data_IF_413133004712
#
_entry.id   IF_413133004712
#
_cell.length_a   1.000
_cell.length_b   1.000
_cell.length_c   1.000
_cell.angle_alpha   90.00
_cell.angle_beta   90.00
_cell.angle_gamma   90.00
#
_symmetry.space_group_name_H-M   'P 1'
#
loop_
_entity.id
_entity.type
_entity.pdbx_description
1 polymer ?
#
# COMPACT_ATOMS: atom_id res chain seq x y z
N UNK A 1 25.79 -17.18 -4.10
CA UNK A 1 25.95 -16.95 -2.69
C UNK A 1 25.88 -16.03 -1.59
N UNK A 2 26.12 -14.50 -2.14
CA UNK A 2 26.66 -13.51 -1.95
C UNK A 2 24.71 -13.03 -1.84
N UNK A 3 24.23 -13.20 -2.73
CA UNK A 3 22.54 -13.13 -2.62
C UNK A 3 21.84 -13.31 -0.98
N UNK A 4 22.21 -14.66 -1.04
CA UNK A 4 21.56 -15.43 0.76
C UNK A 4 22.49 -14.58 1.32
N UNK A 5 23.58 -14.70 1.48
CA UNK A 5 24.15 -13.76 2.89
C UNK A 5 23.65 -12.47 2.84
N UNK A 6 23.55 -11.29 1.54
CA UNK A 6 22.93 -10.51 2.04
C UNK A 6 21.28 -10.34 2.88
N UNK A 7 20.29 -11.27 1.93
CA UNK A 7 18.89 -11.59 2.61
C UNK A 7 19.17 -11.92 3.92
N UNK A 8 20.40 -12.85 4.48
CA UNK A 8 20.50 -13.57 6.02
C UNK A 8 20.97 -11.81 6.74
N UNK A 9 21.79 -11.00 6.39
CA UNK A 9 22.38 -9.74 6.92
C UNK A 9 20.54 -8.86 6.58
N UNK A 10 19.92 -8.46 6.04
CA UNK A 10 18.82 -7.49 5.84
C UNK A 10 17.94 -8.51 6.96
N UNK A 11 17.21 -9.46 6.60
CA UNK A 11 16.84 -10.14 7.68
C UNK A 11 16.93 -9.89 9.09
N UNK A 12 17.87 -10.82 9.34
CA UNK A 12 18.78 -10.27 10.89
C UNK A 12 18.87 -8.75 11.54
N UNK A 13 19.52 -7.78 10.72
CA UNK A 13 19.57 -6.72 10.91
C UNK A 13 18.13 -5.68 11.40
N UNK A 14 17.39 -5.76 10.82
CA UNK A 14 16.40 -5.37 10.71
C UNK A 14 15.71 -6.17 11.97
N UNK A 15 15.09 -7.37 12.05
CA UNK A 15 14.46 -7.39 13.12
C UNK A 15 15.47 -7.49 14.53
N UNK A 16 16.58 -7.04 14.52
CA UNK A 16 17.26 -6.99 15.71
C UNK A 16 17.35 -5.43 16.31
N UNK A 17 17.39 -4.54 15.19
CA UNK A 17 16.82 -2.80 15.08
C UNK A 17 15.63 -3.00 15.91
N UNK A 18 14.73 -3.55 14.72
CA UNK A 18 13.09 -3.40 15.48
C UNK A 18 12.99 -3.96 16.41
N UNK A 19 13.20 -5.06 17.16
CA UNK A 19 13.00 -5.35 18.53
C UNK A 19 14.09 -4.24 19.59
N UNK A 20 15.09 -3.84 19.39
CA UNK A 20 15.32 -2.81 19.86
C UNK A 20 14.63 -1.62 20.22
N UNK A 21 14.29 -0.83 18.95
CA UNK A 21 13.25 0.20 19.24
C UNK A 21 11.59 -0.17 19.55
N UNK A 22 11.42 -1.50 19.46
CA UNK A 22 9.97 -1.65 20.10
C UNK A 22 10.00 -1.47 21.71
N UNK A 23 11.37 -1.92 22.22
CA UNK A 23 11.57 -1.57 23.66
C UNK A 23 11.39 -0.32 24.07
N UNK A 24 11.62 1.08 23.36
CA UNK A 24 11.69 2.01 23.60
C UNK A 24 10.60 2.83 22.93
N UNK A 25 9.27 1.90 23.00
CA UNK A 25 7.72 2.01 22.82
C UNK A 25 8.06 2.59 21.49
N UNK A 26 8.43 2.52 20.21
CA UNK A 26 8.41 2.97 18.88
C UNK A 26 8.05 1.98 18.26
N UNK A 27 7.35 2.17 16.85
CA UNK A 27 6.63 1.20 16.07
C UNK A 27 7.83 0.33 15.32
N UNK A 28 8.00 -0.87 15.51
CA UNK A 28 8.78 -1.48 14.46
C UNK A 28 9.25 -1.48 13.33
N UNK A 29 8.61 -0.63 12.41
CA UNK A 29 8.59 -0.22 11.03
C UNK A 29 9.43 0.54 10.51
N UNK A 30 9.37 1.84 12.00
CA UNK A 30 10.47 3.12 12.18
C UNK A 30 11.65 1.92 12.29
N UNK A 31 12.21 0.71 12.85
CA UNK A 31 13.50 0.20 12.93
C UNK A 31 13.57 -0.61 11.85
N UNK A 32 12.40 -0.88 11.07
CA UNK A 32 13.51 -1.63 9.64
C UNK A 32 13.51 -0.58 8.86
N UNK A 33 13.00 0.75 8.47
CA UNK A 33 12.93 1.74 7.69
C UNK A 33 14.91 1.98 8.34
N UNK A 34 15.07 2.49 9.55
CA UNK A 34 16.26 3.13 9.74
C UNK A 34 17.66 1.61 9.55
N UNK A 35 17.00 0.64 9.95
CA UNK A 35 18.26 -0.94 9.42
C UNK A 35 18.38 -0.77 7.71
N UNK A 36 17.35 -0.61 7.01
CA UNK A 36 17.53 -0.16 5.44
C UNK A 36 18.18 0.98 4.98
N UNK A 37 17.89 2.33 5.94
CA UNK A 37 19.08 3.10 5.46
C UNK A 37 20.68 3.43 5.95
N UNK A 38 20.52 2.64 7.22
CA UNK A 38 21.96 2.64 7.50
C UNK A 38 22.40 1.47 6.70
N UNK A 39 21.99 -0.09 6.10
CA UNK A 39 22.86 -1.06 5.51
C UNK A 39 22.88 -0.47 4.11
N UNK A 40 21.82 0.18 3.66
CA UNK A 40 22.00 0.60 2.25
C UNK A 40 23.07 1.30 1.43
N UNK A 41 22.77 1.74 0.47
CA UNK A 41 24.01 2.63 -0.20
C UNK A 41 24.11 4.05 0.22
N UNK A 42 23.27 4.37 0.63
CA UNK A 42 22.68 5.93 1.36
C UNK A 42 23.29 6.09 2.29
N UNK A 43 23.94 4.97 3.38
CA UNK A 43 24.98 5.33 4.38
C UNK A 43 26.20 4.74 4.44
N UNK A 44 26.05 3.14 4.92
CA UNK A 44 27.17 2.00 5.28
C UNK A 44 27.53 1.96 3.61
N UNK A 45 26.51 1.28 3.10
CA UNK A 45 27.00 0.35 1.62
C UNK A 45 27.11 -0.50 1.69
N UNK A 46 26.88 -1.23 2.79
CA UNK A 46 26.98 -3.13 2.88
C UNK A 46 26.21 -3.83 1.82
N UNK A 47 25.22 -3.02 1.71
CA UNK A 47 23.84 -3.50 0.20
C UNK A 47 24.16 -2.78 -1.10
N UNK A 48 25.15 -3.52 -1.79
CA UNK A 48 25.39 -2.62 -3.09
C UNK A 48 23.82 -2.25 -3.73
N UNK A 49 24.12 -1.51 -4.19
CA UNK A 49 22.50 -0.99 -5.37
C UNK A 49 22.37 -2.24 -6.20
N UNK A 50 23.37 -3.22 -7.10
CA UNK A 50 22.94 -3.96 -8.24
C UNK A 50 22.04 -4.69 -7.35
N UNK A 51 22.54 -5.32 -6.16
CA UNK A 51 21.65 -6.72 -5.45
C UNK A 51 20.44 -5.51 -5.32
N UNK A 52 20.07 -4.87 -4.67
CA UNK A 52 18.34 -4.07 -4.23
C UNK A 52 17.72 -4.71 -5.11
N UNK A 53 18.12 -4.01 -6.97
CA UNK A 53 16.84 -4.23 -7.97
C UNK A 53 16.84 -5.71 -8.01
N UNK A 54 17.95 -6.96 -7.91
CA UNK A 54 17.49 -8.27 -7.83
C UNK A 54 16.52 -8.29 -6.70
N UNK A 55 16.02 -7.73 -5.88
CA UNK A 55 15.33 -7.82 -4.67
C UNK A 55 14.01 -7.22 -4.96
N UNK A 56 13.72 -6.27 -5.85
CA UNK A 56 12.69 -6.11 -6.44
C UNK A 56 11.88 -6.76 -5.81
N UNK A 57 11.84 -8.18 -6.59
CA UNK A 57 10.89 -9.16 -6.95
C UNK A 57 10.44 -9.73 -5.42
N UNK A 58 11.15 -9.75 -4.27
CA UNK A 58 10.75 -9.91 -2.81
C UNK A 58 9.30 -9.08 -2.21
N UNK A 59 9.56 -7.74 -2.60
CA UNK A 59 9.11 -6.50 -2.46
C UNK A 59 7.77 -6.77 -2.89
N UNK A 60 7.50 -6.92 -4.39
CA UNK A 60 6.11 -7.81 -5.54
C UNK A 60 5.63 -8.82 -4.22
N UNK A 61 6.29 -10.02 -4.23
CA UNK A 61 5.57 -10.81 -3.54
C UNK A 61 5.57 -10.67 -2.40
N UNK A 62 6.17 -9.77 -1.63
CA UNK A 62 5.63 -9.70 -0.18
C UNK A 62 4.15 -8.58 -0.67
N UNK A 63 4.40 -7.80 -1.07
CA UNK A 63 2.66 -6.34 -1.16
C UNK A 63 1.68 -7.66 -1.69
N UNK A 64 2.05 -8.60 -2.90
CA UNK A 64 0.68 -9.34 -3.02
C UNK A 64 0.57 -10.31 -2.43
N UNK A 65 1.15 -10.34 -1.02
CA UNK A 65 0.94 -11.57 0.02
C UNK A 65 0.21 -10.74 1.24
N UNK A 66 0.31 -9.58 0.87
CA UNK A 66 -0.11 -8.34 2.03
C UNK A 66 -1.90 -8.05 1.24
N UNK A 67 -2.00 -7.87 0.08
CA UNK A 67 -2.96 -7.77 -0.84
C UNK A 67 -3.96 -8.44 -0.62
N UNK A 68 -3.42 -9.88 -0.59
CA UNK A 68 -4.25 -11.33 -0.67
C UNK A 68 -4.85 -11.20 0.48
N UNK A 69 -4.14 -11.08 2.01
CA UNK A 69 -4.19 -11.44 2.81
C UNK A 69 -5.87 -10.33 3.36
N UNK A 70 -5.28 -9.01 3.37
CA UNK A 70 -6.71 -7.78 3.61
C UNK A 70 -7.48 -8.53 2.40
N UNK A 71 -7.53 -8.68 1.42
CA UNK A 71 -8.81 -8.81 0.91
C UNK A 71 -9.45 -10.45 1.28
N UNK A 72 -8.69 -11.25 1.49
CA UNK A 72 -9.41 -12.09 2.06
C UNK A 72 -9.84 -12.59 3.52
N UNK A 73 -9.67 -11.46 4.46
CA UNK A 73 -10.20 -10.86 5.89
C UNK A 73 -11.66 -10.01 5.26
N UNK A 74 -11.07 -9.29 3.89
CA UNK A 74 -12.83 -8.73 3.85
C UNK A 74 -13.85 -9.17 3.38
N UNK A 75 -15.43 -8.97 4.28
CA UNK A 75 -16.53 -9.74 4.01
C UNK A 75 -16.97 -8.32 3.48
N UNK A 76 -17.59 -9.11 2.62
CA UNK A 76 -18.62 -8.12 1.64
C UNK A 76 -20.04 -8.00 2.30
N UNK A 77 -20.44 -8.55 2.90
CA UNK A 77 -21.51 -8.53 3.85
C UNK A 77 -21.23 -7.13 4.97
N UNK A 78 -20.09 -7.38 5.78
CA UNK A 78 -19.57 -6.73 6.38
C UNK A 78 -19.64 -5.15 5.77
N UNK A 79 -18.77 -5.02 4.14
CA UNK A 79 -18.27 -4.04 3.81
C UNK A 79 -20.00 -3.26 3.24
N UNK A 80 -20.67 -3.75 2.89
CA UNK A 80 -22.22 -3.42 2.45
C UNK A 80 -23.28 -2.87 3.59
N UNK A 81 -22.89 -3.45 5.15
CA UNK A 81 -23.25 -2.91 6.49
C UNK A 81 -22.57 -1.55 6.60
N UNK A 82 -21.27 -1.31 5.92
CA UNK A 82 -20.47 0.15 6.41
C UNK A 82 -21.48 1.27 6.48
N UNK A 83 -22.22 0.91 5.08
CA UNK A 83 -23.15 2.29 4.34
C UNK A 83 -22.23 2.94 3.74
N UNK A 84 -23.44 3.61 3.08
CA UNK A 84 -22.98 5.06 2.39
C UNK A 84 -21.73 5.99 3.02
N UNK A 85 -22.15 6.27 3.98
CA UNK A 85 -21.25 7.32 4.83
C UNK A 85 -19.64 6.98 4.54
N UNK A 86 -19.39 5.94 4.93
CA UNK A 86 -18.14 5.22 5.05
C UNK A 86 -17.06 5.22 3.79
N UNK A 87 -18.13 5.04 2.74
CA UNK A 87 -17.55 5.12 1.35
C UNK A 87 -16.79 6.69 1.60
N UNK A 88 -18.26 7.77 1.52
CA UNK A 88 -17.60 9.22 1.54
C UNK A 88 -16.43 9.72 2.22
N UNK A 89 -16.57 9.55 3.37
CA UNK A 89 -15.25 9.95 4.45
C UNK A 89 -13.88 8.61 3.73
N UNK A 90 -13.97 8.10 3.36
CA UNK A 90 -12.55 6.93 2.82
C UNK A 90 -11.93 7.87 1.81
N UNK A 91 -12.92 8.04 0.79
CA UNK A 91 -13.05 8.68 -0.45
C UNK A 91 -12.14 10.13 -0.76
N UNK A 92 -13.25 11.21 0.68
CA UNK A 92 -13.06 12.37 0.76
C UNK A 92 -11.34 12.64 1.08
N UNK A 93 -11.32 11.84 2.81
CA UNK A 93 -10.10 12.07 3.83
C UNK A 93 -8.96 11.30 2.55
N UNK A 94 -8.68 10.78 1.72
CA UNK A 94 -7.86 9.72 0.48
C UNK A 94 -7.50 11.56 -0.61
N UNK A 95 -8.78 11.62 -0.93
CA UNK A 95 -8.52 12.58 -2.17
C UNK A 95 -7.78 13.88 -1.60
N UNK A 96 -8.45 14.37 -0.32
CA UNK A 96 -7.86 15.97 0.10
C UNK A 96 -6.47 15.57 0.42
N UNK A 97 -6.20 15.10 0.87
CA UNK A 97 -4.52 14.43 1.42
C UNK A 97 -3.82 14.35 0.15
N UNK A 98 -4.13 13.86 -0.96
CA UNK A 98 -3.51 13.86 -2.16
C UNK A 98 -3.37 15.19 -3.28
N UNK A 99 -4.77 15.84 -2.80
CA UNK A 99 -5.17 17.22 -3.45
C UNK A 99 -3.83 18.14 -2.35
N UNK A 100 -3.67 18.29 -1.50
CA UNK A 100 -3.40 19.23 -0.48
C UNK A 100 -1.71 18.96 -0.69
N UNK A 101 -1.35 17.51 -0.17
CA UNK A 101 0.12 17.40 -0.72
C UNK A 101 0.56 17.60 -2.17
N UNK A 102 -0.14 17.44 -3.11
CA UNK A 102 0.10 17.93 -4.36
C UNK A 102 0.42 19.42 -4.60
N UNK A 103 -0.76 20.01 -4.00
CA UNK A 103 -0.87 21.63 -3.89
C UNK A 103 0.26 22.21 -3.62
N UNK A 104 0.94 21.85 -2.46
CA UNK A 104 2.03 22.26 -1.46
C UNK A 104 2.92 21.65 -2.55
N UNK A 105 3.54 21.12 -2.62
CA UNK A 105 4.43 20.64 -3.49
C UNK A 105 5.01 21.83 -4.66
N UNK A 106 3.42 22.12 -6.11
CA UNK A 106 3.35 22.90 -6.96
C UNK A 106 3.65 24.20 -6.43
N UNK A 107 3.32 24.34 -5.35
CA UNK A 107 3.34 26.07 -4.88
C UNK A 107 4.83 25.91 -4.40
N UNK A 108 5.57 25.11 -3.69
CA UNK A 108 6.87 24.97 -3.28
C UNK A 108 7.88 24.66 -4.34
N UNK A 109 7.74 24.78 -5.49
CA UNK A 109 8.44 24.81 -6.73
C UNK A 109 8.89 23.53 -7.56
N UNK A 110 7.84 22.51 -6.83
CA UNK A 110 8.76 21.05 -7.06
C UNK A 110 8.10 20.84 -8.29
N UNK A 111 8.77 19.50 -9.46
CA UNK A 111 7.97 18.92 -10.49
C UNK A 111 7.01 18.57 -10.16
N UNK A 112 5.95 19.08 -11.59
CA UNK A 112 4.87 18.37 -11.48
C UNK A 112 4.52 16.80 -11.35
N UNK A 113 5.54 16.16 -12.08
CA UNK A 113 5.79 14.69 -11.53
C UNK A 113 6.39 14.28 -10.63
N UNK A 114 7.02 14.98 -9.54
CA UNK A 114 7.38 14.70 -7.95
C UNK A 114 5.97 14.97 -7.42
N UNK A 115 5.50 16.11 -7.26
CA UNK A 115 4.18 16.67 -6.39
C UNK A 115 3.16 15.43 -7.18
N UNK A 116 2.76 14.95 -7.94
CA UNK A 116 2.09 13.67 -8.07
C UNK A 116 2.35 12.26 -7.58
N UNK A 117 3.49 12.18 -7.59
CA UNK A 117 3.98 10.70 -7.14
C UNK A 117 3.48 11.03 -5.63
N UNK A 118 4.15 11.79 -4.92
CA UNK A 118 4.33 12.27 -3.60
C UNK A 118 3.31 12.51 -3.17
N UNK A 119 2.12 13.28 -3.81
CA UNK A 119 0.40 13.61 -3.17
C UNK A 119 0.08 12.11 -3.27
N UNK A 120 0.09 11.60 -3.95
CA UNK A 120 -0.59 9.83 -4.29
C UNK A 120 -0.37 8.79 -2.91
N UNK A 121 1.60 9.25 -2.93
CA UNK A 121 1.95 8.23 -1.81
C UNK A 121 1.60 9.04 -0.10
N UNK A 122 0.78 10.68 0.19
CA UNK A 122 0.56 10.71 0.85
C UNK A 122 -1.00 10.31 1.69
N UNK A 123 -1.81 9.80 0.54
CA UNK A 123 -2.83 9.21 0.55
C UNK A 123 -3.24 7.74 1.27
N UNK A 124 -2.25 7.29 1.43
CA UNK A 124 -2.07 5.74 2.34
C UNK A 124 -2.19 6.02 3.68
N UNK A 125 -2.61 5.03 4.48
CA UNK A 125 -2.86 5.35 5.70
C UNK A 125 -2.09 4.01 6.34
N UNK A 126 -1.57 3.85 7.23
CA UNK A 126 -1.73 2.66 8.24
C UNK A 126 -2.68 2.54 9.28
N UNK A 127 -3.48 1.37 9.36
CA UNK A 127 -3.95 1.37 10.18
C UNK A 127 -3.31 0.69 11.55
N UNK A 128 -2.17 -0.15 11.69
CA UNK A 128 -1.67 -0.72 13.06
C UNK A 128 -1.50 -0.16 14.03
N UNK A 129 -0.78 1.02 14.25
CA UNK A 129 -0.96 1.58 15.39
C UNK A 129 -2.53 1.91 16.27
N UNK A 130 -2.83 2.32 15.30
CA UNK A 130 -4.35 2.82 15.87
C UNK A 130 -5.17 1.54 15.97
N UNK A 131 -4.91 0.23 15.15
CA UNK A 131 -5.89 -1.19 15.55
C UNK A 131 -5.84 -1.51 17.34
N UNK A 132 -3.89 -1.07 16.97
CA UNK A 132 -3.23 -1.87 18.52
C UNK A 132 -3.81 -1.12 19.95
N UNK A 133 -3.86 0.17 19.66
CA UNK A 133 -4.46 1.22 20.82
C UNK A 133 -5.82 0.39 20.80
N UNK A 134 -7.22 0.40 20.01
CA UNK A 134 -8.33 0.21 20.38
C UNK A 134 -8.25 -0.94 20.92
N UNK A 135 -7.60 -2.27 20.58
CA UNK A 135 -7.97 -3.64 20.74
C UNK A 135 -6.89 -3.43 22.60
N UNK A 136 -5.88 -2.62 22.94
CA UNK A 136 -5.06 -2.45 23.81
C UNK A 136 -6.21 -2.13 24.82
N UNK A 137 -7.29 -0.96 24.42
CA UNK A 137 -7.95 0.09 25.62
C UNK A 137 -9.61 -0.67 25.50
N UNK A 138 -9.57 -1.70 24.81
CA UNK A 138 -10.58 -2.51 24.32
C UNK A 138 -12.12 -1.02 24.25
N UNK A 139 -11.78 0.20 23.08
CA UNK A 139 -12.25 1.43 23.36
C UNK A 139 -13.34 1.22 21.77
N UNK A 140 -14.67 1.74 22.30
CA UNK A 140 -15.85 1.23 21.61
C UNK A 140 -16.60 2.82 21.51
N UNK A 141 -17.44 3.03 20.58
CA UNK A 141 -18.50 4.28 20.30
C UNK A 141 -18.38 4.28 18.77
N UNK A 142 -19.16 5.69 18.63
CA UNK A 142 -19.39 6.15 17.22
C UNK A 142 -18.05 6.16 16.34
N UNK A 143 -16.90 6.61 16.62
CA UNK A 143 -15.65 6.67 16.09
C UNK A 143 -14.82 5.35 16.05
N UNK A 144 -15.31 4.67 16.64
CA UNK A 144 -13.97 2.94 16.28
C UNK A 144 -15.01 2.02 15.28
N UNK A 145 -16.07 2.52 15.65
CA UNK A 145 -17.29 1.88 14.46
C UNK A 145 -17.15 2.27 13.17
N UNK A 146 -16.55 3.43 12.95
CA UNK A 146 -17.07 4.65 12.06
C UNK A 146 -15.25 4.03 11.27
N UNK A 147 -13.82 4.23 12.66
CA UNK A 147 -12.51 3.96 11.24
C UNK A 147 -12.19 2.59 11.08
N UNK A 148 -12.96 1.82 12.05
CA UNK A 148 -12.45 0.19 11.81
C UNK A 148 -12.93 0.22 9.94
N UNK A 149 -14.11 0.11 9.80
CA UNK A 149 -14.34 -0.09 8.28
C UNK A 149 -13.80 1.09 7.37
N UNK A 150 -12.95 2.14 7.88
CA UNK A 150 -12.60 3.24 6.54
C UNK A 150 -11.01 2.93 6.46
N UNK A 151 -10.61 2.38 7.77
CA UNK A 151 -9.03 1.75 7.48
C UNK A 151 -9.15 0.50 6.48
N UNK A 152 -10.53 -0.40 6.47
CA UNK A 152 -10.51 -1.75 5.67
C UNK A 152 -10.46 -1.30 4.01
N UNK A 153 -11.35 0.37 3.33
CA UNK A 153 -11.32 0.74 2.40
C UNK A 153 -10.61 1.28 1.94
N UNK A 154 -9.55 2.20 2.42
CA UNK A 154 -8.46 3.70 2.62
C UNK A 154 -7.32 2.75 1.40
N UNK A 155 -7.15 1.11 1.39
CA UNK A 155 -6.04 0.82 0.50
C UNK A 155 -6.52 0.82 -0.50
N UNK A 156 -7.64 0.48 -0.65
CA UNK A 156 -8.17 0.39 -2.25
C UNK A 156 -8.38 1.72 -3.50
N UNK A 157 -8.17 2.87 -1.96
CA UNK A 157 -8.91 4.30 -3.01
C UNK A 157 -6.66 5.25 -3.42
N UNK A 158 -6.21 4.43 -1.78
CA UNK A 158 -4.55 4.86 -2.36
C UNK A 158 -4.23 4.16 -3.11
N UNK A 159 -4.21 2.61 -4.01
CA UNK A 159 -3.85 2.10 -4.88
C UNK A 159 -4.23 2.98 -6.05
N UNK A 160 -5.69 2.94 -6.09
CA UNK A 160 -6.27 3.89 -7.33
C UNK A 160 -6.00 4.94 -8.28
N UNK A 161 -5.63 5.87 -6.42
CA UNK A 161 -4.79 7.60 -6.56
C UNK A 161 -3.65 7.35 -6.82
N UNK A 162 -3.00 6.50 -6.73
CA UNK A 162 -1.05 5.82 -7.01
C UNK A 162 -1.36 5.69 -8.31
N UNK A 163 -2.03 4.76 -8.68
CA UNK A 163 -2.37 3.97 -9.93
C UNK A 163 -2.21 5.37 -10.71
N UNK A 164 -3.64 5.85 -11.02
CA UNK A 164 -3.83 7.06 -11.96
C UNK A 164 -2.60 8.03 -11.93
N UNK A 165 -1.84 8.67 -10.48
CA UNK A 165 -0.81 9.56 -10.99
C UNK A 165 0.46 9.69 -11.35
N UNK A 166 0.60 7.23 -11.00
CA UNK A 166 2.16 7.01 -11.22
C UNK A 166 1.61 7.18 -13.37
N UNK A 167 0.63 6.39 -13.48
CA UNK A 167 0.36 6.53 -15.49
C UNK A 167 0.46 8.30 -15.93
N UNK A 168 -0.24 9.21 -14.78
CA UNK A 168 -0.08 10.73 -15.23
C UNK A 168 1.48 11.06 -15.59
N UNK A 169 2.18 11.29 -14.06
CA UNK A 169 3.53 11.34 -13.80
C UNK A 169 4.10 10.35 -15.39
N UNK A 170 4.12 9.23 -15.48
CA UNK A 170 5.46 8.41 -16.29
C UNK A 170 4.87 9.28 -17.79
N UNK A 171 3.83 9.38 -18.47
CA UNK A 171 3.31 10.36 -19.59
C UNK A 171 3.69 11.17 -19.52
N UNK A 172 4.00 12.33 -18.27
CA UNK A 172 4.83 13.54 -18.29
C UNK A 172 6.21 13.42 -18.90
N UNK A 173 6.70 12.48 -18.47
CA UNK A 173 8.48 12.26 -18.43
C UNK A 173 8.85 11.70 -19.82
N UNK A 174 7.55 10.79 -20.41
CA UNK A 174 7.64 10.33 -21.56
C UNK A 174 7.37 11.73 -23.06
N UNK A 175 7.10 12.77 -22.41
CA UNK A 175 6.56 13.72 -23.54
C UNK A 175 5.82 13.83 -24.89
N UNK A 176 4.49 12.37 -24.39
CA UNK A 176 3.66 11.99 -25.13
C UNK A 176 2.90 13.30 -24.91
N UNK A 177 2.17 13.27 -26.55
CA UNK A 177 0.83 14.81 -26.37
C UNK A 177 0.05 14.03 -24.97
N UNK A 178 -0.59 15.42 -24.55
CA UNK A 178 -1.73 14.69 -23.26
C UNK A 178 -3.24 14.52 -24.13
N UNK A 179 -3.43 13.27 -24.65
CA UNK A 179 -4.22 12.92 -24.96
C UNK A 179 -5.49 12.62 -23.60
N UNK A 180 -5.92 12.95 -23.43
CA UNK A 180 -7.09 13.24 -22.09
C UNK A 180 -7.76 11.78 -22.15
N UNK A 181 -7.86 10.73 -22.89
CA UNK A 181 -8.25 9.94 -23.13
C UNK A 181 -7.08 8.59 -22.85
N UNK A 182 -5.96 8.40 -22.82
CA UNK A 182 -4.39 7.94 -22.49
C UNK A 182 -4.40 7.95 -21.02
N UNK A 183 -4.66 9.40 -20.35
CA UNK A 183 -4.49 9.71 -19.19
C UNK A 183 -6.17 9.21 -18.25
N UNK A 184 -6.87 9.36 -18.45
CA UNK A 184 -8.00 9.07 -17.90
C UNK A 184 -8.54 7.30 -17.79
N UNK A 185 -8.98 7.08 -18.78
CA UNK A 185 -9.31 6.24 -19.57
C UNK A 185 -8.26 5.00 -19.07
N UNK A 186 -7.28 4.72 -19.74
CA UNK A 186 -6.50 3.59 -19.75
C UNK A 186 -6.30 2.89 -18.07
N UNK A 187 -5.82 4.00 -17.12
CA UNK A 187 -5.70 3.91 -15.86
C UNK A 187 -7.00 3.28 -15.47
N UNK A 188 -8.48 3.57 -15.45
CA UNK A 188 -9.51 3.17 -15.18
C UNK A 188 -9.32 1.72 -15.72
N UNK A 189 -9.09 1.80 -17.38
CA UNK A 189 -9.62 0.09 -17.67
C UNK A 189 -8.61 -0.53 -17.32
N UNK A 190 -7.44 -0.80 -16.96
CA UNK A 190 -6.23 -1.28 -16.12
C UNK A 190 -7.24 -1.54 -14.53
N UNK A 191 -7.83 -0.67 -13.89
CA UNK A 191 -8.25 -0.83 -12.56
C UNK A 191 -9.13 -1.90 -12.65
N UNK A 192 -10.07 -1.73 -13.80
CA UNK A 192 -11.51 -2.41 -14.05
C UNK A 192 -11.27 -3.98 -14.46
N UNK A 193 -9.86 -3.87 -15.65
CA UNK A 193 -9.28 -5.81 -15.88
C UNK A 193 -8.60 -6.06 -14.90
N UNK A 194 -7.87 -5.85 -14.03
CA UNK A 194 -7.48 -6.22 -12.45
C UNK A 194 -8.63 -6.58 -11.74
N UNK A 195 -9.38 -5.75 -11.11
CA UNK A 195 -10.61 -6.00 -11.07
C UNK A 195 -11.45 -7.49 -11.16
N UNK A 196 -11.96 -7.74 -12.89
CA UNK A 196 -12.63 -8.44 -13.40
C UNK A 196 -11.57 -9.48 -13.34
N UNK A 197 -10.50 -9.63 -13.66
CA UNK A 197 -9.14 -10.72 -13.54
C UNK A 197 -9.12 -11.07 -12.27
N UNK A 198 -9.19 -10.47 -10.72
CA UNK A 198 -9.52 -10.84 -9.78
C UNK A 198 -10.74 -11.50 -9.38
N UNK A 199 -11.59 -11.08 -9.82
CA UNK A 199 -12.76 -11.47 -9.40
C UNK A 199 -12.53 -12.80 -10.24
N UNK A 200 -12.65 -13.06 -11.40
CA UNK A 200 -12.56 -14.30 -12.05
C UNK A 200 -11.63 -15.69 -11.26
N UNK A 201 -10.26 -15.40 -10.67
CA UNK A 201 -9.30 -15.90 -10.41
C UNK A 201 -9.82 -16.21 -8.80
N UNK A 202 -10.44 -15.40 -7.90
CA UNK A 202 -11.39 -15.63 -6.86
C UNK A 202 -12.05 -16.55 -7.32
N UNK A 203 -13.00 -16.57 -7.84
CA UNK A 203 -14.38 -17.64 -8.21
C UNK A 203 -13.57 -18.39 -8.96
N UNK A 204 -12.78 -18.57 -9.68
CA UNK A 204 -12.52 -20.44 -10.05
C UNK A 204 -11.53 -21.01 -8.81
N UNK A 205 -10.77 -19.94 -8.13
CA UNK A 205 -9.98 -20.78 -6.35
C UNK A 205 -11.34 -21.26 -5.66
N UNK A 206 -12.54 -20.19 -5.68
CA UNK A 206 -13.39 -21.03 -4.35
C UNK A 206 -14.28 -22.18 -4.78
N UNK A 207 -14.22 -22.59 -6.66
CA UNK A 207 -14.98 -23.47 -7.33
C UNK A 207 -13.86 -24.58 -6.85
N UNK A 208 -12.71 -24.55 -7.11
CA UNK A 208 -11.64 -25.64 -6.64
C UNK A 208 -11.80 -26.23 -5.20
N UNK A 209 -11.67 -25.16 -4.17
CA UNK A 209 -11.47 -25.71 -3.26
C UNK A 209 -13.00 -26.51 -2.39
N UNK A 210 -14.13 -25.86 -3.38
CA UNK A 210 -15.31 -26.45 -2.90
C UNK A 210 -15.27 -28.03 -3.64
N UNK A 211 -14.87 -28.37 -4.62
CA UNK A 211 -14.78 -29.37 -5.22
C UNK A 211 -14.21 -30.61 -4.16
N UNK A 212 -12.57 -29.99 -3.83
CA UNK A 212 -11.61 -30.55 -2.99
C UNK A 212 -12.26 -30.91 -1.78
N UNK A 213 -12.55 -30.34 -0.95
CA UNK A 213 -13.71 -30.16 0.01
C UNK A 213 -14.92 -31.54 0.15
N UNK A 214 -15.46 -31.64 -0.93
CA UNK A 214 -16.64 -32.58 -1.53
C UNK A 214 -16.16 -34.01 -1.83
N UNK A 215 -14.77 -34.02 -2.30
CA UNK A 215 -14.01 -35.51 -2.21
C UNK A 215 -13.35 -36.11 -0.98
N UNK A 216 -13.44 -35.38 0.14
CA UNK A 216 -13.12 -35.91 1.02
C UNK A 216 -14.38 -35.85 2.22
#
# INVERSE_FOLDING_TARGET
MKYLLYLAIIFLSAMIVANILGKFRLPEVTGYLICGVILGPSLLGIIPKDYLKDFEILSTVALSFIAFNIGSEMDLNSLKALGTKIIIITFFEAFMAFVSVFTVMIISGQSMVFALVLGAISSATAPAATLMVIKQYRAKGPLVDTLMPVVALDDAFCIMIFGIASTLATNLLAGSSLDIFHMVLLPILEIIAALVLGLVLGVLSSIITKKIKKST
#
